data_IF_320630945404
#
_entry.id   IF_320630945404
#
_cell.length_a   1.000
_cell.length_b   1.000
_cell.length_c   1.000
_cell.angle_alpha   90.00
_cell.angle_beta   90.00
_cell.angle_gamma   90.00
#
_symmetry.space_group_name_H-M   'P 1'
#
loop_
_entity.id
_entity.type
_entity.pdbx_description
1 polymer ?
#
# COMPACT_ATOMS: atom_id res chain seq x y z
N UNK A 1 28.17 -2.93 16.58
CA UNK A 1 27.80 -1.57 16.98
C UNK A 1 26.50 -1.96 17.65
N UNK A 2 26.80 -1.34 19.33
CA UNK A 2 25.30 -1.89 19.93
C UNK A 2 24.29 -1.14 19.79
N UNK A 3 23.10 -1.48 19.58
CA UNK A 3 21.93 -1.24 19.53
C UNK A 3 21.04 -0.73 20.59
N UNK A 4 21.90 0.27 21.46
CA UNK A 4 21.55 0.97 22.35
C UNK A 4 19.83 1.32 22.51
N UNK A 5 19.42 2.18 21.75
CA UNK A 5 17.76 1.82 21.56
C UNK A 5 16.95 1.24 21.40
N UNK A 6 17.57 -0.07 20.58
CA UNK A 6 16.33 -0.69 20.37
C UNK A 6 16.24 -1.56 22.11
N UNK A 7 17.17 -1.80 22.82
CA UNK A 7 17.51 -2.38 23.51
C UNK A 7 16.57 -1.67 25.15
N UNK A 8 17.16 -0.16 24.87
CA UNK A 8 16.26 0.63 25.77
C UNK A 8 14.79 0.49 25.63
N UNK A 9 13.98 0.67 24.17
CA UNK A 9 12.60 0.52 24.22
C UNK A 9 12.43 -1.29 24.41
N UNK A 10 13.07 -1.71 24.27
CA UNK A 10 12.54 -3.51 24.51
C UNK A 10 12.52 -3.64 26.45
N UNK A 11 13.78 -3.54 26.57
CA UNK A 11 14.01 -4.05 27.79
C UNK A 11 13.40 -2.84 29.17
N UNK A 12 13.43 -1.59 28.69
CA UNK A 12 13.06 -0.48 29.60
C UNK A 12 11.83 0.20 29.81
N UNK A 13 11.25 -0.05 28.12
CA UNK A 13 9.75 0.17 28.45
C UNK A 13 8.64 -0.54 28.00
N UNK A 14 8.85 -1.44 26.78
CA UNK A 14 7.97 -2.32 26.20
C UNK A 14 7.84 -3.15 26.88
N UNK A 15 8.81 -4.33 28.04
CA UNK A 15 8.73 -5.04 28.53
C UNK A 15 7.61 -4.85 29.98
N UNK A 16 7.75 -3.73 30.66
CA UNK A 16 7.46 -3.43 31.82
C UNK A 16 5.66 -3.16 31.24
N UNK A 17 5.57 -2.15 30.02
CA UNK A 17 4.37 -2.23 28.95
C UNK A 17 3.43 -3.09 29.26
N UNK A 18 4.25 -4.33 28.94
CA UNK A 18 3.49 -5.65 28.75
C UNK A 18 2.73 -6.44 30.38
N UNK A 19 4.24 -6.19 31.06
CA UNK A 19 3.78 -6.31 32.52
C UNK A 19 2.60 -5.80 33.02
N UNK A 20 2.62 -4.49 32.88
CA UNK A 20 1.30 -3.27 33.65
C UNK A 20 0.07 -3.88 32.44
N UNK A 21 0.44 -4.10 31.55
CA UNK A 21 -1.20 -4.55 30.42
C UNK A 21 -1.74 -5.81 31.23
N UNK A 22 -0.70 -7.02 31.13
CA UNK A 22 -1.60 -8.45 31.63
C UNK A 22 -2.20 -7.94 32.59
N UNK A 23 -1.90 -7.11 33.70
CA UNK A 23 -2.17 -6.86 35.32
C UNK A 23 -3.33 -5.76 35.22
N UNK A 24 -4.23 -5.69 34.34
CA UNK A 24 -5.33 -4.95 34.24
C UNK A 24 -6.50 -5.78 34.42
N UNK A 25 -7.16 -4.83 35.78
CA UNK A 25 -7.35 -3.15 35.93
C UNK A 25 -6.49 -3.17 36.95
N UNK A 26 -6.04 -3.96 37.77
CA UNK A 26 -5.03 -3.48 38.88
C UNK A 26 -4.23 -2.43 38.40
N UNK A 27 -3.44 -2.60 37.74
CA UNK A 27 -2.33 -1.59 37.10
C UNK A 27 -2.63 -0.71 36.30
N UNK A 28 -4.29 0.30 36.75
CA UNK A 28 -4.55 0.59 35.43
C UNK A 28 -3.72 2.43 35.52
N UNK A 29 -3.94 2.99 35.96
CA UNK A 29 -3.26 4.15 37.11
C UNK A 29 -1.76 4.22 36.99
N UNK A 30 -1.20 3.29 37.40
CA UNK A 30 0.51 2.61 37.00
C UNK A 30 0.66 2.87 35.54
N UNK A 31 0.01 1.99 34.51
CA UNK A 31 0.11 1.91 33.50
C UNK A 31 0.45 3.63 32.46
N UNK A 32 -1.10 3.99 33.11
CA UNK A 32 -1.37 5.51 32.74
C UNK A 32 0.26 6.65 33.08
N UNK A 33 0.33 6.44 33.89
CA UNK A 33 1.63 7.24 34.39
C UNK A 33 2.95 7.03 33.78
N UNK A 34 3.26 5.54 33.47
CA UNK A 34 4.36 5.28 33.18
C UNK A 34 3.91 5.56 31.25
N UNK A 35 3.45 5.30 31.10
CA UNK A 35 2.83 5.65 29.28
C UNK A 35 2.94 7.72 29.37
N UNK A 36 2.64 8.22 30.08
CA UNK A 36 3.05 9.80 30.23
C UNK A 36 4.31 10.16 30.13
N UNK A 37 5.25 9.81 31.09
CA UNK A 37 6.65 9.53 31.74
C UNK A 37 7.57 9.27 30.47
N UNK A 38 7.40 7.86 29.60
CA UNK A 38 8.30 7.47 28.74
C UNK A 38 7.88 7.93 27.69
N UNK A 39 6.64 8.61 27.34
CA UNK A 39 6.29 9.37 26.27
C UNK A 39 6.98 10.72 26.15
N UNK A 40 6.80 11.77 27.47
CA UNK A 40 7.80 12.87 27.88
C UNK A 40 9.29 12.42 27.24
N UNK A 41 10.00 11.55 28.40
CA UNK A 41 11.21 11.24 27.48
C UNK A 41 11.06 10.90 26.40
N UNK A 42 10.76 10.33 25.57
CA UNK A 42 10.69 9.98 24.28
C UNK A 42 10.95 11.12 23.31
N UNK A 43 10.12 11.56 23.68
CA UNK A 43 10.02 13.16 23.16
C UNK A 43 11.01 14.08 23.24
N UNK A 44 11.67 13.75 24.79
CA UNK A 44 13.44 14.58 24.93
C UNK A 44 14.37 14.18 23.79
N UNK A 45 14.30 12.90 24.04
CA UNK A 45 15.27 12.23 22.95
C UNK A 45 14.68 12.48 21.63
N UNK A 46 13.75 12.32 21.23
CA UNK A 46 13.70 13.28 19.50
C UNK A 46 13.99 14.34 19.33
N UNK A 47 13.83 15.40 20.11
CA UNK A 47 14.21 16.59 20.18
C UNK A 47 15.69 16.77 20.36
N UNK A 48 16.68 15.50 21.26
CA UNK A 48 17.72 16.09 21.80
C UNK A 48 19.03 15.09 20.95
N UNK A 49 17.83 14.02 20.84
CA UNK A 49 19.52 12.57 19.87
C UNK A 49 18.89 12.65 18.41
N UNK A 50 19.08 13.50 17.65
CA UNK A 50 17.88 13.21 16.15
C UNK A 50 18.50 11.93 15.46
N UNK A 51 20.02 11.77 16.02
CA UNK A 51 20.88 10.73 15.35
C UNK A 51 19.65 9.06 15.36
N UNK A 52 18.91 8.99 16.55
CA UNK A 52 18.10 8.03 16.49
C UNK A 52 16.37 8.37 16.17
N UNK A 53 16.23 9.61 15.49
CA UNK A 53 14.88 10.32 15.31
C UNK A 53 14.17 8.56 14.96
N UNK A 54 14.47 7.82 13.76
CA UNK A 54 13.69 6.90 13.05
C UNK A 54 13.29 5.95 14.26
N UNK A 55 13.91 5.63 15.34
CA UNK A 55 13.61 4.96 16.69
C UNK A 55 12.80 5.49 17.72
N UNK A 56 12.68 6.81 17.71
CA UNK A 56 11.93 7.55 18.45
C UNK A 56 10.35 7.90 17.91
N UNK A 57 10.42 8.05 16.55
CA UNK A 57 9.35 7.83 16.17
C UNK A 57 8.47 7.05 15.97
N UNK A 58 8.94 5.84 16.33
CA UNK A 58 7.90 4.48 16.12
C UNK A 58 7.60 3.97 17.97
N UNK A 59 8.81 4.20 18.61
CA UNK A 59 8.36 4.38 20.00
C UNK A 59 7.42 5.09 20.39
N UNK A 60 7.39 6.20 19.60
CA UNK A 60 6.14 7.64 20.17
C UNK A 60 5.04 7.04 19.48
N UNK A 61 5.22 6.38 18.27
CA UNK A 61 3.73 6.10 17.59
C UNK A 61 2.85 4.62 18.81
N UNK A 62 4.10 4.04 19.10
CA UNK A 62 3.88 2.89 19.61
C UNK A 62 3.06 2.96 21.34
N UNK A 63 3.90 4.38 21.66
CA UNK A 63 2.93 4.65 23.37
C UNK A 63 1.64 5.48 22.86
N UNK A 64 1.68 6.16 21.99
CA UNK A 64 0.33 6.67 21.67
C UNK A 64 -0.53 5.51 21.10
N UNK A 65 -0.67 4.62 20.72
CA UNK A 65 -1.52 3.60 20.57
C UNK A 65 -1.62 2.66 21.91
N UNK A 66 -0.86 2.88 22.96
CA UNK A 66 -1.17 2.11 23.96
C UNK A 66 -1.92 3.03 24.63
N UNK A 67 -1.24 4.19 24.66
CA UNK A 67 -2.63 5.66 25.77
C UNK A 67 -3.51 5.26 24.53
N UNK A 68 -3.92 5.31 23.42
CA UNK A 68 -5.41 5.06 22.80
C UNK A 68 -6.11 4.25 22.85
N UNK A 69 -5.46 2.77 23.18
CA UNK A 69 -5.92 1.37 24.05
C UNK A 69 -6.87 1.79 25.48
N UNK A 70 -5.86 2.70 26.04
CA UNK A 70 -6.32 2.81 27.83
C UNK A 70 -8.03 3.72 28.08
N UNK A 71 -8.05 4.50 26.77
CA UNK A 71 -8.94 5.60 26.36
C UNK A 71 -10.29 5.05 26.48
N UNK A 72 -11.37 4.88 28.02
CA UNK A 72 -12.93 4.45 27.28
C UNK A 72 -13.59 5.74 26.48
N UNK A 73 -13.62 6.86 26.90
CA UNK A 73 -13.82 7.97 25.58
C UNK A 73 -13.61 7.95 24.40
N UNK A 74 -15.07 8.06 23.71
CA UNK A 74 -14.25 7.63 22.41
C UNK A 74 -13.79 8.75 21.20
N UNK A 75 -13.88 10.46 21.91
CA UNK A 75 -12.84 11.04 21.45
C UNK A 75 -11.76 11.60 22.20
N UNK A 76 -11.36 10.98 23.47
CA UNK A 76 -9.97 10.58 23.52
C UNK A 76 -9.28 9.69 22.87
N UNK A 77 -10.08 8.31 22.68
CA UNK A 77 -9.48 7.47 22.00
C UNK A 77 -9.40 8.01 20.64
N UNK A 78 -10.04 7.94 19.92
CA UNK A 78 -9.97 9.39 18.33
C UNK A 78 -8.35 9.98 18.74
N UNK A 79 -8.69 10.99 19.47
CA UNK A 79 -7.16 12.01 19.61
C UNK A 79 -5.67 11.25 19.74
N UNK A 80 -6.18 10.39 20.61
CA UNK A 80 -4.82 9.73 20.58
C UNK A 80 -4.55 8.57 19.69
N UNK A 81 -5.41 7.89 18.62
CA UNK A 81 -5.80 7.24 17.63
C UNK A 81 -5.26 8.69 16.62
N UNK A 82 -5.35 9.14 15.97
CA UNK A 82 -4.58 10.82 15.06
C UNK A 82 -3.13 10.56 15.79
N UNK A 83 -2.68 11.06 17.14
CA UNK A 83 -1.51 11.17 17.69
C UNK A 83 -0.58 9.71 17.08
N UNK A 84 -1.37 8.78 17.51
CA UNK A 84 -0.34 7.72 17.09
C UNK A 84 -0.31 7.24 15.56
N UNK A 85 -1.20 7.71 14.43
CA UNK A 85 -1.24 7.63 13.21
C UNK A 85 -0.74 8.68 12.61
N UNK A 86 0.00 10.12 13.24
CA UNK A 86 0.65 10.98 12.73
C UNK A 86 2.49 10.51 12.50
N UNK A 87 2.73 9.71 13.89
CA UNK A 87 4.08 9.08 14.35
C UNK A 87 4.44 8.26 12.80
N UNK A 88 3.09 7.17 12.84
CA UNK A 88 3.79 6.29 12.36
C UNK A 88 3.61 7.05 10.28
N UNK A 89 2.48 7.83 10.33
CA UNK A 89 2.53 8.35 8.85
C UNK A 89 4.42 9.12 8.82
N UNK A 90 4.82 9.89 9.54
CA UNK A 90 6.41 10.56 9.80
C UNK A 90 6.96 9.06 9.39
N UNK A 91 7.20 8.20 10.00
CA UNK A 91 8.00 7.16 10.17
C UNK A 91 7.71 6.67 8.24
N UNK A 92 6.74 6.75 8.25
CA UNK A 92 6.22 6.05 6.70
C UNK A 92 6.81 7.07 5.84
N UNK A 93 6.74 8.34 5.88
CA UNK A 93 7.08 9.15 5.01
C UNK A 93 8.98 9.23 4.87
N UNK A 94 9.41 8.74 5.94
CA UNK A 94 11.22 8.46 5.73
C UNK A 94 11.46 7.27 5.38
N UNK A 95 10.75 6.52 5.91
CA UNK A 95 10.97 4.76 5.15
C UNK A 95 9.61 4.11 4.59
N UNK A 96 9.22 4.86 3.22
CA UNK A 96 8.00 4.01 2.83
C UNK A 96 8.07 2.75 2.17
N UNK A 97 9.50 2.38 1.99
CA UNK A 97 9.77 0.83 1.87
C UNK A 97 9.05 0.04 2.69
N UNK A 98 9.23 0.44 3.91
CA UNK A 98 9.41 -0.68 5.22
C UNK A 98 7.72 -0.95 5.63
N UNK A 99 7.38 -2.33 5.15
CA UNK A 99 6.01 -2.96 5.23
C UNK A 99 5.45 -2.44 6.63
N UNK A 100 6.18 -2.83 7.87
CA UNK A 100 5.66 -2.55 9.25
C UNK A 100 5.28 -1.19 9.54
N UNK A 101 5.23 -0.27 9.11
CA UNK A 101 5.07 1.06 9.42
C UNK A 101 3.23 0.59 8.82
N UNK A 102 2.82 0.48 7.69
CA UNK A 102 1.56 0.22 6.93
C UNK A 102 0.71 -0.41 7.86
N UNK A 103 1.34 -1.98 8.84
CA UNK A 103 0.67 -2.61 9.51
C UNK A 103 0.04 -1.85 10.57
N UNK A 104 1.28 -0.82 11.55
CA UNK A 104 0.86 -0.55 12.73
C UNK A 104 -0.34 0.71 12.02
N UNK A 105 -0.38 1.57 10.96
CA UNK A 105 -1.41 2.02 10.21
C UNK A 105 -2.98 1.63 10.02
N UNK A 106 -2.49 0.44 9.47
CA UNK A 106 -3.72 -0.62 9.13
C UNK A 106 -4.47 -1.00 10.73
N UNK A 107 -3.71 -1.14 11.83
CA UNK A 107 -3.99 -1.17 13.01
C UNK A 107 -5.21 -0.44 13.92
N UNK A 108 -5.08 1.08 13.69
CA UNK A 108 -5.12 2.02 13.96
C UNK A 108 -6.77 2.46 13.12
N UNK A 109 -7.06 2.08 11.76
CA UNK A 109 -7.95 2.16 10.95
C UNK A 109 -9.16 0.95 11.55
N UNK A 110 -10.53 1.91 10.98
CA UNK A 110 -11.83 1.08 11.69
C UNK A 110 -11.83 -0.08 9.91
N UNK A 111 -12.57 -0.95 10.11
CA UNK A 111 -13.11 -2.22 9.23
C UNK A 111 -13.16 -1.14 7.92
N UNK A 112 -12.62 -1.77 6.83
CA UNK A 112 -12.68 -0.66 5.55
C UNK A 112 -11.76 -0.33 4.61
N UNK A 113 -11.67 -0.42 3.26
CA UNK A 113 -11.43 -0.51 2.34
C UNK A 113 -9.55 -0.09 2.46
N UNK A 114 -9.48 1.52 3.17
CA UNK A 114 -8.40 1.69 3.92
C UNK A 114 -7.58 0.62 4.52
N UNK A 115 -7.96 0.46 5.28
CA UNK A 115 -7.46 -1.26 6.15
C UNK A 115 -6.83 -2.10 5.26
N UNK A 116 -7.68 -2.48 4.43
CA UNK A 116 -7.25 -3.60 3.83
C UNK A 116 -5.87 -2.89 2.62
N UNK A 117 -6.05 -1.65 1.93
CA UNK A 117 -5.23 -1.26 1.43
C UNK A 117 -4.02 -0.67 2.40
N UNK A 118 -4.05 -0.51 3.33
CA UNK A 118 -2.78 -0.45 4.55
C UNK A 118 -2.22 -2.31 4.74
N UNK A 119 -3.01 -2.81 4.72
CA UNK A 119 -2.19 -4.03 5.32
C UNK A 119 -1.84 -4.85 3.77
N UNK A 120 -2.51 -4.58 2.95
CA UNK A 120 -1.96 -5.00 1.34
C UNK A 120 -0.42 -4.36 0.79
N UNK A 121 -0.54 -3.10 1.11
CA UNK A 121 0.44 -2.18 1.44
C UNK A 121 1.92 -3.10 2.03
N UNK A 122 1.54 -3.07 2.83
CA UNK A 122 2.29 -3.91 4.65
C UNK A 122 2.95 -4.93 3.82
N UNK A 123 2.18 -5.74 2.95
CA UNK A 123 2.66 -7.12 2.47
C UNK A 123 3.10 -6.91 0.91
N UNK A 124 3.01 -5.83 0.31
CA UNK A 124 3.43 -5.73 -1.27
C UNK A 124 4.57 -4.53 -1.14
N UNK A 125 4.66 -4.01 0.33
CA UNK A 125 6.13 -2.76 -0.06
C UNK A 125 7.47 -3.76 -0.35
N UNK A 126 8.78 -3.10 -0.73
CA UNK A 126 10.07 -3.81 -1.01
C UNK A 126 10.37 -4.24 0.09
N UNK A 127 10.14 -3.72 1.04
CA UNK A 127 10.71 -4.92 2.89
C UNK A 127 8.83 -5.12 3.50
N UNK A 128 8.55 -6.39 2.69
CA UNK A 128 7.20 -6.64 3.14
C UNK A 128 7.46 -6.76 4.75
N UNK A 129 6.06 -6.69 5.57
CA UNK A 129 6.30 -7.39 6.71
C UNK A 129 4.81 -8.46 7.45
N UNK A 130 5.40 -9.74 6.73
CA UNK A 130 4.68 -11.26 6.90
C UNK A 130 3.75 -11.31 7.91
N UNK A 131 3.90 -10.63 9.18
CA UNK A 131 3.24 -11.02 10.10
C UNK A 131 1.60 -10.45 9.62
N UNK A 132 1.70 -8.96 8.90
CA UNK A 132 0.05 -8.49 8.75
C UNK A 132 -0.37 -9.48 8.21
N UNK A 133 -0.55 -10.92 7.97
CA UNK A 133 -0.81 -11.46 6.67
C UNK A 133 -1.90 -12.28 7.95
N UNK A 134 -1.53 -12.72 9.23
CA UNK A 134 -2.04 -12.78 10.18
C UNK A 134 -3.22 -11.83 10.62
N UNK A 135 -2.79 -10.93 10.94
CA UNK A 135 -3.56 -9.78 10.76
C UNK A 135 -4.61 -9.33 9.89
N UNK A 136 -5.05 -9.12 8.74
CA UNK A 136 -5.36 -9.89 7.63
C UNK A 136 -6.16 -10.81 7.88
N UNK A 137 -5.94 -11.66 7.79
CA UNK A 137 -6.92 -13.21 8.47
C UNK A 137 -7.24 -13.18 9.03
N UNK A 138 -7.52 -12.52 10.55
CA UNK A 138 -8.14 -11.97 11.20
C UNK A 138 -9.66 -10.95 11.41
N UNK A 139 -8.70 -10.34 10.28
CA UNK A 139 -10.00 -9.32 9.89
C UNK A 139 -10.86 -9.68 8.96
N UNK A 140 -10.39 -10.49 7.73
CA UNK A 140 -11.05 -11.38 6.88
C UNK A 140 -12.39 -12.03 7.43
N UNK A 141 -11.77 -13.15 8.22
CA UNK A 141 -12.77 -14.18 9.20
C UNK A 141 -14.02 -13.79 9.28
N UNK A 142 -14.47 -12.44 10.37
CA UNK A 142 -15.68 -12.32 10.48
C UNK A 142 -16.26 -11.91 9.25
N UNK A 143 -15.73 -11.10 8.49
CA UNK A 143 -16.30 -10.41 7.25
C UNK A 143 -16.91 -11.58 5.98
N UNK A 144 -16.16 -12.32 5.97
CA UNK A 144 -16.67 -13.89 5.01
C UNK A 144 -17.85 -14.35 5.62
N UNK A 145 -18.16 -14.55 6.84
CA UNK A 145 -19.54 -14.95 7.87
C UNK A 145 -20.52 -14.64 7.63
N UNK A 146 -20.50 -12.95 7.67
CA UNK A 146 -21.60 -12.19 7.64
C UNK A 146 -22.36 -11.83 6.72
N UNK A 147 -23.93 -12.12 6.69
CA UNK A 147 -24.72 -11.29 5.97
C UNK A 147 -24.48 -10.06 6.44
N UNK A 148 -24.61 -8.86 4.82
CA UNK A 148 -24.45 -7.43 4.99
C UNK A 148 -25.38 -6.70 5.98
N UNK A 149 -25.17 -6.05 7.09
CA UNK A 149 -25.91 -5.39 7.80
C UNK A 149 -26.88 -4.27 6.78
N UNK A 150 -28.01 -4.02 6.96
CA UNK A 150 -28.47 -2.67 6.33
C UNK A 150 -28.10 -1.55 6.69
N UNK A 151 -27.36 -0.86 5.83
CA UNK A 151 -26.50 0.56 6.31
C UNK A 151 -26.90 1.54 4.85
N UNK A 152 -26.34 2.33 4.94
CA UNK A 152 -26.40 3.14 3.75
C UNK A 152 -25.70 3.08 2.71
N UNK A 153 -26.19 3.13 1.19
CA UNK A 153 -25.49 2.69 0.42
C UNK A 153 -24.05 2.72 -0.14
N UNK A 154 -23.41 4.00 0.25
CA UNK A 154 -22.15 4.29 0.45
C UNK A 154 -21.17 3.50 1.30
N UNK A 155 -21.67 3.14 2.18
CA UNK A 155 -21.35 2.46 3.44
C UNK A 155 -21.72 0.67 2.66
N UNK A 156 -22.90 0.42 2.14
CA UNK A 156 -22.78 -0.87 1.28
C UNK A 156 -22.20 -1.04 0.62
N UNK A 157 -21.81 0.44 -0.80
CA UNK A 157 -20.77 -0.11 -1.61
C UNK A 157 -19.24 -0.57 -0.97
N UNK A 158 -18.49 -0.06 0.32
CA UNK A 158 -17.16 0.42 0.91
C UNK A 158 -17.24 -1.15 1.62
N UNK A 159 -18.30 -1.53 2.05
CA UNK A 159 -18.22 -2.95 3.11
C UNK A 159 -18.32 -4.17 1.67
N UNK A 160 -18.97 -3.76 0.54
CA UNK A 160 -19.36 -4.60 -0.35
C UNK A 160 -17.64 -5.49 -1.16
N UNK A 161 -16.97 -4.00 -1.23
CA UNK A 161 -15.42 -4.15 -1.67
C UNK A 161 -14.79 -5.13 -0.47
N UNK A 162 -15.07 -4.49 0.96
CA UNK A 162 -14.18 -5.58 1.67
C UNK A 162 -14.67 -6.79 1.98
N UNK A 163 -16.08 -7.61 1.70
CA UNK A 163 -15.84 -8.67 1.47
C UNK A 163 -15.74 -9.32 0.44
N UNK A 164 -15.84 -8.56 -0.80
CA UNK A 164 -15.17 -9.02 -1.68
C UNK A 164 -13.30 -9.54 -1.41
N UNK A 165 -12.88 -8.68 -0.87
CA UNK A 165 -11.14 -9.01 -0.63
C UNK A 165 -10.94 -10.25 0.40
N UNK A 166 -11.99 -10.05 1.63
CA UNK A 166 -11.78 -10.83 2.53
C UNK A 166 -11.94 -12.22 1.60
N UNK A 167 -12.90 -12.50 0.61
CA UNK A 167 -13.32 -13.50 0.16
C UNK A 167 -12.23 -13.98 -0.60
N UNK A 168 -11.11 -13.05 -1.52
CA UNK A 168 -10.42 -13.24 -1.91
C UNK A 168 -9.24 -13.75 -1.31
N UNK A 169 -8.80 -13.29 -0.34
CA UNK A 169 -7.81 -13.25 0.81
C UNK A 169 -7.56 -14.49 1.24
N UNK A 170 -9.33 -15.13 1.88
CA UNK A 170 -9.63 -16.76 1.99
C UNK A 170 -9.40 -17.62 0.98
N UNK A 171 -9.28 -17.30 -0.21
CA UNK A 171 -9.53 -18.30 -1.19
C UNK A 171 -11.23 -18.91 -1.31
N UNK A 172 -11.88 -18.16 -1.02
CA UNK A 172 -12.84 -18.97 -0.64
C UNK A 172 -13.69 -19.28 -2.72
N UNK A 173 -14.61 -20.41 -2.43
CA UNK A 173 -15.47 -21.16 -3.48
C UNK A 173 -15.77 -19.92 -4.79
N UNK A 174 -15.51 -20.72 -5.78
CA UNK A 174 -15.78 -20.00 -6.89
C UNK A 174 -17.25 -19.21 -7.11
N UNK A 175 -18.15 -20.48 -6.89
CA UNK A 175 -19.39 -19.21 -6.24
C UNK A 175 -20.06 -18.14 -5.40
N UNK A 176 -18.97 -18.10 -4.49
CA UNK A 176 -19.40 -17.49 -3.68
C UNK A 176 -18.40 -16.18 -3.74
N UNK A 177 -17.03 -16.29 -5.03
CA UNK A 177 -16.84 -14.85 -5.04
C UNK A 177 -16.92 -14.53 -6.35
N UNK A 178 -17.85 -15.00 -7.14
CA UNK A 178 -18.86 -14.79 -8.27
C UNK A 178 -19.97 -13.74 -7.63
N UNK A 179 -20.86 -14.61 -6.53
CA UNK A 179 -21.64 -13.11 -6.20
C UNK A 179 -21.15 -12.39 -5.56
N UNK A 180 -19.94 -12.27 -4.27
CA UNK A 180 -19.89 -10.96 -3.97
C UNK A 180 -18.84 -10.07 -5.26
N UNK A 181 -18.26 -10.37 -6.11
CA UNK A 181 -17.86 -9.99 -7.12
C UNK A 181 -19.14 -9.12 -7.91
N UNK A 182 -20.07 -10.01 -8.52
CA UNK A 182 -21.21 -9.06 -9.29
C UNK A 182 -21.81 -7.72 -8.45
N UNK A 183 -22.08 -8.08 -6.75
CA UNK A 183 -22.67 -7.24 -5.48
C UNK A 183 -21.92 -6.28 -5.44
N UNK A 184 -19.85 -6.45 -5.66
CA UNK A 184 -19.43 -5.07 -5.15
C UNK A 184 -19.71 -4.43 -7.12
N UNK A 185 -19.24 -4.84 -8.19
CA UNK A 185 -19.33 -4.23 -9.11
C UNK A 185 -20.43 -3.71 -10.04
N UNK A 186 -21.71 -3.87 -8.97
CA UNK A 186 -23.28 -3.48 -9.02
C UNK A 186 -23.09 -2.07 -8.64
N UNK A 187 -22.14 -1.83 -7.68
CA UNK A 187 -22.13 -0.51 -7.26
C UNK A 187 -21.71 0.36 -7.86
N UNK A 188 -20.90 -0.19 -8.79
CA UNK A 188 -19.65 0.42 -9.32
C UNK A 188 -20.46 1.59 -10.89
N UNK A 189 -21.39 0.33 -11.47
CA UNK A 189 -22.44 0.71 -12.39
C UNK A 189 -23.45 1.98 -12.21
N UNK A 190 -23.43 1.91 -10.82
CA UNK A 190 -24.75 2.61 -10.46
C UNK A 190 -24.47 3.73 -10.39
N UNK A 191 -24.59 5.21 -10.79
CA UNK A 191 -24.24 6.68 -10.54
C UNK A 191 -24.21 6.90 -9.04
N UNK A 192 -22.89 7.17 -8.75
CA UNK A 192 -23.03 7.71 -7.30
C UNK A 192 -23.35 6.71 -6.15
N UNK A 193 -23.09 5.35 -6.55
CA UNK A 193 -23.46 4.44 -5.37
C UNK A 193 -21.91 3.96 -4.56
N UNK A 194 -21.04 4.65 -5.28
CA UNK A 194 -19.83 4.54 -5.11
C UNK A 194 -18.72 5.68 -5.04
N UNK A 195 -18.14 5.97 -3.96
CA UNK A 195 -17.60 7.50 -3.76
C UNK A 195 -15.82 6.78 -4.04
N UNK A 196 -15.76 6.97 -5.52
CA UNK A 196 -14.46 7.33 -6.02
C UNK A 196 -13.39 8.05 -5.03
N UNK A 197 -13.71 9.39 -4.69
CA UNK A 197 -12.91 10.51 -3.94
C UNK A 197 -12.41 9.78 -2.41
N UNK A 198 -13.54 8.95 -1.78
CA UNK A 198 -12.77 8.76 -0.64
C UNK A 198 -12.59 7.05 -0.11
N UNK A 199 -12.66 6.53 -1.52
CA UNK A 199 -12.73 4.67 -1.74
C UNK A 199 -11.68 4.57 -2.69
N UNK A 200 -11.22 5.41 -3.55
CA UNK A 200 -11.17 4.88 -4.82
C UNK A 200 -8.97 4.58 -4.91
N UNK A 201 -8.45 5.28 -3.44
CA UNK A 201 -7.07 5.06 -3.71
C UNK A 201 -7.03 3.74 -2.72
N UNK A 202 -7.48 3.58 -1.85
CA UNK A 202 -7.25 2.52 -1.26
C UNK A 202 -8.42 1.33 -2.28
N UNK A 203 -9.16 1.27 -3.09
CA UNK A 203 -9.62 0.21 -3.49
C UNK A 203 -8.57 0.02 -5.26
N UNK A 204 -7.80 0.75 -5.25
CA UNK A 204 -6.84 0.43 -6.57
C UNK A 204 -5.52 0.11 -6.00
N UNK A 205 -4.70 -0.02 -4.39
CA UNK A 205 -4.12 -0.42 -4.09
C UNK A 205 -4.45 -1.89 -3.46
N UNK A 206 -5.79 -2.18 -3.14
CA UNK A 206 -6.45 -3.22 -2.33
C UNK A 206 -6.59 -4.35 -3.87
N UNK A 207 -6.92 -3.67 -4.91
CA UNK A 207 -6.71 -4.43 -6.12
C UNK A 207 -5.59 -4.93 -6.34
N UNK A 208 -4.21 -4.07 -6.74
CA UNK A 208 -2.92 -4.59 -7.03
C UNK A 208 -2.31 -5.22 -6.09
N UNK A 209 -2.46 -5.36 -4.76
CA UNK A 209 -2.01 -6.34 -3.37
C UNK A 209 -2.84 -7.49 -3.76
N UNK A 210 -4.39 -7.11 -4.07
CA UNK A 210 -4.86 -8.90 -4.76
C UNK A 210 -4.22 -9.42 -5.52
N UNK A 211 -4.24 -9.10 -7.13
CA UNK A 211 -2.78 -9.37 -7.86
C UNK A 211 -1.60 -10.01 -7.70
N UNK A 212 -0.94 -9.30 -6.75
CA UNK A 212 0.44 -9.72 -6.55
C UNK A 212 0.33 -10.73 -5.30
N UNK A 213 -0.97 -11.35 -5.01
CA UNK A 213 -1.32 -12.79 -4.45
C UNK A 213 -0.94 -12.12 -2.72
N UNK A 214 -1.46 -10.59 -2.03
CA UNK A 214 -1.09 -10.11 -0.95
C UNK A 214 0.62 -10.26 -0.68
N UNK A 215 1.68 -10.33 -1.38
CA UNK A 215 3.02 -10.46 -1.42
C UNK A 215 3.70 -11.94 -1.37
N UNK A 216 2.24 -13.09 -1.87
CA UNK A 216 3.03 -14.28 -1.88
C UNK A 216 4.15 -14.46 -2.95
N UNK A 217 5.30 -15.10 -2.24
CA UNK A 217 6.16 -15.47 -2.99
C UNK A 217 6.19 -16.31 -4.00
N UNK A 218 4.92 -17.54 -3.95
CA UNK A 218 4.66 -18.25 -5.47
C UNK A 218 3.96 -17.36 -5.79
N UNK A 219 3.76 -16.12 -6.47
CA UNK A 219 3.19 -14.88 -7.22
C UNK A 219 3.89 -14.65 -7.96
N UNK A 220 3.72 -14.67 -9.38
CA UNK A 220 4.26 -14.45 -10.54
C UNK A 220 4.66 -13.30 -10.77
N UNK A 221 3.54 -12.37 -10.65
CA UNK A 221 3.50 -11.05 -10.64
C UNK A 221 4.52 -10.68 -9.57
N UNK A 222 4.65 -10.67 -8.37
CA UNK A 222 5.47 -10.83 -7.77
C UNK A 222 7.06 -10.57 -7.88
N UNK A 223 7.06 -12.02 -8.02
CA UNK A 223 8.36 -12.31 -8.48
C UNK A 223 8.99 -11.74 -9.68
N UNK A 224 8.07 -11.24 -10.61
CA UNK A 224 8.84 -10.30 -11.56
C UNK A 224 9.06 -9.17 -11.20
N UNK A 225 8.33 -8.55 -10.41
CA UNK A 225 8.84 -7.11 -9.80
C UNK A 225 10.23 -7.25 -8.95
N UNK A 226 10.17 -8.45 -7.89
CA UNK A 226 11.66 -8.72 -7.29
C UNK A 226 12.67 -8.75 -8.20
N UNK A 227 12.80 -9.96 -9.23
CA UNK A 227 13.66 -9.97 -10.29
C UNK A 227 14.13 -8.43 -11.08
N UNK A 228 13.02 -7.85 -11.28
CA UNK A 228 12.91 -6.22 -11.85
C UNK A 228 14.16 -5.57 -11.04
N UNK A 229 13.69 -5.33 -9.85
CA UNK A 229 14.51 -4.35 -9.28
C UNK A 229 15.77 -4.56 -9.02
N UNK A 230 15.93 -6.21 -8.60
CA UNK A 230 17.22 -6.75 -8.79
C UNK A 230 18.29 -6.39 -9.92
N UNK A 231 17.53 -6.83 -11.17
CA UNK A 231 18.18 -6.24 -12.36
C UNK A 231 18.82 -4.61 -12.56
N UNK A 232 17.72 -3.89 -12.47
CA UNK A 232 18.33 -2.40 -11.95
C UNK A 232 19.32 -2.19 -10.88
N UNK A 233 18.81 -2.51 -9.31
CA UNK A 233 20.31 -2.50 -8.90
C UNK A 233 21.46 -2.67 -9.02
N UNK A 234 21.70 -4.30 -9.64
CA UNK A 234 22.52 -4.34 -10.30
C UNK A 234 23.56 -3.70 -11.77
N UNK A 235 22.63 -3.04 -12.52
CA UNK A 235 22.76 -1.90 -13.14
C UNK A 235 23.10 -0.36 -13.34
N UNK A 236 22.76 -0.41 -11.55
CA UNK A 236 23.18 0.88 -11.24
C UNK A 236 24.14 0.82 -10.21
N UNK A 237 24.79 -0.53 -9.66
CA UNK A 237 25.90 -0.76 -8.87
C UNK A 237 26.86 -1.20 -10.00
N UNK A 238 27.11 -1.53 -11.40
CA UNK A 238 27.82 -1.65 -12.48
C UNK A 238 28.30 -0.23 -12.83
N UNK A 239 27.58 0.75 -12.80
CA UNK A 239 27.73 2.20 -12.87
C UNK A 239 28.69 3.11 -12.34
N UNK A 240 28.85 2.14 -10.74
CA UNK A 240 29.32 3.31 -9.60
C UNK A 240 30.64 2.66 -8.84
N UNK A 241 30.90 1.77 -9.38
CA UNK A 241 32.37 0.72 -8.86
C UNK A 241 33.19 -0.28 -9.07
N UNK A 242 34.18 -0.33 -9.41
CA UNK A 242 34.78 -1.51 -9.94
C UNK A 242 34.47 -3.26 -8.61
N UNK A 243 34.42 -4.26 -9.79
CA UNK A 243 34.52 -5.61 -9.14
C UNK A 243 34.45 -5.46 -8.10
N UNK A 244 33.17 -5.93 -7.35
CA UNK A 244 32.88 -6.93 -6.30
C UNK A 244 31.93 -8.14 -6.75
N UNK A 245 32.47 -9.48 -6.62
CA UNK A 245 31.61 -10.69 -6.97
C UNK A 245 30.52 -10.90 -5.67
N UNK A 246 29.37 -10.17 -6.23
CA UNK A 246 27.88 -10.62 -5.72
C UNK A 246 28.05 -12.16 -5.88
N UNK A 247 27.91 -12.95 -4.87
CA UNK A 247 27.72 -14.92 -5.23
C UNK A 247 26.20 -14.41 -5.99
N UNK A 248 26.48 -15.93 -6.90
CA UNK A 248 25.33 -16.16 -7.95
C UNK A 248 23.79 -16.61 -6.94
N UNK A 249 22.87 -15.84 -7.30
CA UNK A 249 21.52 -16.54 -6.37
C UNK A 249 21.49 -18.02 -6.56
N UNK A 250 21.45 -18.37 -5.28
CA UNK A 250 21.43 -19.95 -4.53
C UNK A 250 19.38 -20.12 -4.84
N UNK A 251 19.29 -21.09 -6.08
CA UNK A 251 18.64 -22.22 -6.01
C UNK A 251 17.19 -22.36 -5.70
N UNK A 252 16.32 -22.62 -7.19
CA UNK A 252 15.26 -23.58 -6.88
C UNK A 252 13.94 -22.65 -6.40
N UNK A 253 13.48 -22.54 -7.24
CA UNK A 253 11.54 -22.72 -7.06
C UNK A 253 11.26 -23.97 -6.87
N UNK A 254 11.37 -24.26 -6.29
CA UNK A 254 10.11 -25.86 -5.43
C UNK A 254 8.71 -25.04 -5.85
N UNK A 255 8.45 -25.62 -7.16
CA UNK A 255 7.30 -25.12 -7.93
C UNK A 255 6.27 -25.60 -7.28
N UNK A 256 5.35 -24.45 -6.16
CA UNK A 256 4.06 -25.17 -5.46
C UNK A 256 3.42 -26.63 -6.23
N UNK A 257 2.52 -27.07 -5.54
CA UNK A 257 1.87 -28.22 -5.80
C UNK A 257 1.03 -27.67 -6.40
N UNK A 258 0.38 -28.66 -7.75
CA UNK A 258 -0.64 -28.21 -8.89
C UNK A 258 -1.81 -27.82 -8.42
N UNK A 259 -2.39 -28.24 -7.51
CA UNK A 259 -3.63 -27.91 -6.78
C UNK A 259 -3.32 -25.92 -6.30
N UNK A 260 -2.80 -25.79 -5.76
CA UNK A 260 -2.02 -24.56 -5.10
C UNK A 260 -1.55 -23.78 -6.50
N UNK A 261 -1.02 -24.52 -7.28
CA UNK A 261 -0.76 -23.47 -8.72
C UNK A 261 -2.15 -22.86 -9.22
N UNK A 262 -3.23 -24.17 -9.77
CA UNK A 262 -4.46 -23.94 -10.32
C UNK A 262 -5.48 -23.03 -8.92
N UNK A 263 -5.32 -22.54 -7.75
CA UNK A 263 -5.94 -22.04 -6.88
C UNK A 263 -4.98 -20.37 -7.05
N UNK A 264 -3.96 -20.44 -7.45
CA UNK A 264 -3.61 -19.02 -7.18
C UNK A 264 -4.00 -18.26 -8.54
N UNK A 265 -3.89 -19.06 -9.97
CA UNK A 265 -4.12 -18.99 -10.99
C UNK A 265 -5.24 -18.84 -11.32
N UNK A 266 -6.40 -19.26 -10.48
CA UNK A 266 -8.06 -18.63 -10.20
C UNK A 266 -8.20 -17.44 -9.45
N UNK A 267 -7.93 -17.46 -8.76
CA UNK A 267 -7.76 -16.17 -7.75
C UNK A 267 -6.75 -14.74 -8.03
N UNK A 268 -6.19 -15.14 -9.12
CA UNK A 268 -5.38 -14.08 -10.29
C UNK A 268 -6.20 -13.63 -11.11
N UNK A 269 -7.06 -14.31 -11.72
CA UNK A 269 -7.93 -13.99 -13.15
C UNK A 269 -9.08 -13.33 -12.53
N UNK A 270 -10.16 -14.01 -11.17
CA UNK A 270 -11.17 -13.21 -10.78
C UNK A 270 -10.28 -11.53 -9.37
N UNK A 271 -8.92 -11.47 -9.25
CA UNK A 271 -8.66 -10.20 -9.15
C UNK A 271 -8.33 -9.25 -9.89
N UNK A 272 -7.53 -10.05 -11.35
CA UNK A 272 -7.73 -9.11 -12.41
C UNK A 272 -8.80 -8.32 -13.30
N UNK A 273 -9.57 -9.54 -13.21
CA UNK A 273 -11.18 -9.12 -13.97
C UNK A 273 -11.73 -7.70 -12.95
N UNK A 274 -12.23 -7.87 -12.02
CA UNK A 274 -12.14 -6.65 -10.92
C UNK A 274 -11.39 -5.59 -11.04
N UNK A 275 -10.36 -6.04 -11.07
CA UNK A 275 -9.25 -4.86 -11.30
C UNK A 275 -9.65 -3.11 -12.83
N UNK A 276 -9.58 -4.53 -13.77
CA UNK A 276 -10.28 -4.28 -15.01
C UNK A 276 -11.37 -3.46 -14.91
N UNK A 277 -12.20 -4.26 -14.59
CA UNK A 277 -14.06 -3.80 -14.29
C UNK A 277 -13.92 -2.75 -13.89
N UNK A 278 -12.78 -2.42 -12.30
CA UNK A 278 -12.70 -1.36 -12.20
C UNK A 278 -12.16 -0.09 -12.79
N UNK A 279 -11.75 -0.41 -13.53
CA UNK A 279 -10.33 0.64 -14.45
C UNK A 279 -11.62 1.11 -15.31
N UNK A 280 -12.67 0.16 -15.87
CA UNK A 280 -12.72 0.97 -16.86
C UNK A 280 -14.51 1.56 -16.56
N UNK A 281 -15.08 1.38 -15.80
CA UNK A 281 -16.15 1.87 -14.71
C UNK A 281 -15.73 3.31 -14.70
N UNK A 282 -14.42 3.68 -13.78
CA UNK A 282 -13.76 4.40 -13.41
C UNK A 282 -13.95 5.28 -14.27
N UNK A 283 -12.98 5.06 -15.64
CA UNK A 283 -13.51 5.65 -16.91
C UNK A 283 -14.25 5.79 -17.63
N UNK A 284 -15.69 5.50 -17.46
CA UNK A 284 -16.74 5.34 -18.36
C UNK A 284 -17.78 6.86 -17.12
N UNK A 285 -17.19 7.56 -16.05
CA UNK A 285 -17.67 8.12 -15.53
C UNK A 285 -18.43 9.61 -16.43
N UNK A 286 -19.86 9.34 -15.50
CA UNK A 286 -20.34 10.50 -16.00
C UNK A 286 -19.63 11.82 -16.34
N UNK A 287 -20.55 12.71 -17.66
CA UNK A 287 -20.58 13.91 -17.93
C UNK A 287 -20.43 14.47 -16.87
N UNK A 288 -19.33 14.98 -15.84
CA UNK A 288 -19.10 16.43 -14.55
C UNK A 288 -18.04 16.20 -14.15
N UNK A 289 -17.50 18.00 -14.51
CA UNK A 289 -16.48 17.89 -13.99
C UNK A 289 -15.61 17.50 -12.51
N UNK A 290 -16.73 17.57 -11.49
CA UNK A 290 -16.90 17.37 -10.43
C UNK A 290 -16.77 15.71 -9.54
N UNK A 291 -17.45 14.87 -10.66
CA UNK A 291 -17.51 13.57 -11.40
C UNK A 291 -15.58 13.28 -11.84
N UNK A 292 -15.70 13.77 -12.77
CA UNK A 292 -14.17 13.11 -13.79
C UNK A 292 -13.27 13.00 -12.85
N UNK A 293 -13.23 14.28 -11.59
CA UNK A 293 -12.30 14.86 -10.63
C UNK A 293 -11.89 13.75 -9.91
N UNK A 294 -13.62 12.94 -8.96
CA UNK A 294 -13.10 11.92 -8.39
C UNK A 294 -12.93 10.75 -8.66
N UNK A 295 -12.35 10.83 -9.74
CA UNK A 295 -11.99 9.25 -10.16
C UNK A 295 -10.24 9.45 -10.42
N UNK A 296 -10.09 10.61 -11.26
CA UNK A 296 -8.38 11.21 -11.13
C UNK A 296 -7.77 9.67 -10.44
N UNK A 297 -7.46 9.71 -9.00
CA UNK A 297 -6.53 9.46 -8.28
C UNK A 297 -6.71 8.03 -8.78
N UNK A 298 -7.98 7.39 -8.57
CA UNK A 298 -8.11 5.82 -8.94
C UNK A 298 -7.79 5.26 -10.60
N UNK A 299 -7.69 6.54 -11.55
CA UNK A 299 -7.32 6.11 -13.01
C UNK A 299 -5.64 6.40 -12.53
N UNK A 300 -5.25 7.33 -12.08
CA UNK A 300 -3.69 7.63 -11.86
C UNK A 300 -2.71 5.98 -11.49
N UNK A 301 -3.32 5.91 -10.51
CA UNK A 301 -2.93 4.90 -9.66
C UNK A 301 -2.89 3.39 -10.49
N UNK A 302 -4.01 3.40 -11.27
CA UNK A 302 -4.00 2.21 -12.31
C UNK A 302 -3.01 2.35 -13.66
N UNK A 303 -2.99 3.86 -13.67
CA UNK A 303 -2.52 3.74 -15.30
C UNK A 303 -0.39 3.77 -14.71
N UNK A 304 -0.61 4.31 -13.57
CA UNK A 304 1.31 3.99 -13.09
C UNK A 304 1.33 2.71 -13.02
N UNK A 305 0.17 2.06 -12.42
CA UNK A 305 0.99 0.41 -12.27
C UNK A 305 0.72 -0.69 -13.63
N UNK A 306 0.15 -0.13 -14.55
CA UNK A 306 0.25 -0.28 -16.18
C UNK A 306 0.96 -0.37 -16.49
N UNK A 307 1.94 1.31 -16.46
CA UNK A 307 3.05 1.41 -16.95
C UNK A 307 4.58 0.81 -16.54
N UNK A 308 4.40 0.64 -15.22
CA UNK A 308 5.63 0.06 -14.52
C UNK A 308 5.44 -1.62 -14.69
N UNK A 309 4.15 -2.14 -15.41
CA UNK A 309 3.66 -3.16 -15.41
C UNK A 309 4.52 -3.63 -17.09
N UNK A 310 4.24 -2.82 -17.55
CA UNK A 310 4.83 -2.32 -19.36
C UNK A 310 6.74 -2.60 -19.52
N UNK A 311 6.76 -1.40 -18.33
CA UNK A 311 8.26 -2.17 -18.06
C UNK A 311 9.15 -3.16 -17.64
N UNK A 312 8.05 -3.67 -16.12
CA UNK A 312 9.01 -5.00 -15.91
C UNK A 312 9.05 -6.29 -16.99
N UNK A 313 7.70 -5.92 -17.80
CA UNK A 313 7.92 -6.92 -18.78
C UNK A 313 8.97 -7.15 -19.67
N UNK A 314 9.41 -5.74 -20.60
CA UNK A 314 10.59 -5.66 -20.73
C UNK A 314 12.04 -5.68 -20.41
N UNK A 315 11.45 -5.69 -19.03
CA UNK A 315 13.23 -6.08 -18.63
C UNK A 315 13.17 -7.83 -17.94
N UNK A 316 11.98 -8.27 -17.80
CA UNK A 316 11.99 -9.90 -17.75
C UNK A 316 11.88 -10.73 -19.53
N UNK A 317 12.07 -9.86 -20.25
CA UNK A 317 12.15 -10.62 -22.02
C UNK A 317 13.58 -11.87 -21.58
N UNK A 318 14.38 -11.84 -20.96
CA UNK A 318 15.40 -12.84 -20.44
C UNK A 318 15.34 -13.67 -19.52
N UNK A 319 14.42 -13.73 -18.80
CA UNK A 319 13.30 -14.78 -18.68
C UNK A 319 11.97 -15.42 -19.52
N UNK A 320 11.91 -16.39 -19.87
CA UNK A 320 10.71 -16.61 -20.62
C UNK A 320 9.38 -16.84 -19.79
N UNK A 321 9.70 -17.53 -18.42
CA UNK A 321 9.11 -18.01 -18.14
C UNK A 321 8.05 -16.72 -16.87
N UNK A 322 8.71 -15.67 -16.39
CA UNK A 322 8.28 -14.47 -15.99
C UNK A 322 7.53 -13.73 -17.31
N UNK A 323 8.07 -13.47 -17.91
CA UNK A 323 7.49 -12.96 -19.20
C UNK A 323 6.44 -13.21 -19.71
N UNK A 324 6.14 -14.54 -19.51
CA UNK A 324 5.27 -15.43 -20.22
C UNK A 324 4.01 -14.94 -19.21
N UNK A 325 4.39 -15.30 -17.73
CA UNK A 325 2.94 -15.17 -16.45
C UNK A 325 2.82 -13.83 -16.73
N UNK A 326 3.97 -12.64 -17.13
CA UNK A 326 3.26 -11.07 -17.19
C UNK A 326 2.48 -10.99 -18.57
N UNK A 327 2.49 -11.37 -19.42
CA UNK A 327 1.53 -11.54 -21.00
C UNK A 327 0.43 -11.73 -20.36
N UNK A 328 0.34 -12.57 -19.53
CA UNK A 328 -1.05 -13.41 -19.69
C UNK A 328 -1.79 -12.65 -18.36
N UNK A 329 -1.42 -11.50 -18.11
CA UNK A 329 -2.08 -10.52 -16.97
C UNK A 329 -2.72 -9.78 -17.65
N UNK A 330 -2.33 -8.67 -18.17
CA UNK A 330 -2.74 -7.87 -18.82
C UNK A 330 -1.80 -8.21 -20.99
N UNK A 331 -2.60 -8.60 -21.52
CA UNK A 331 -2.51 -8.39 -22.46
C UNK A 331 -3.09 -7.26 -23.17
N UNK A 332 -2.12 -7.02 -24.75
CA UNK A 332 -2.64 -5.65 -25.24
C UNK A 332 -4.07 -5.99 -25.51
N UNK A 333 -5.02 -6.33 -25.87
CA UNK A 333 -6.44 -6.92 -25.93
C UNK A 333 -7.62 -7.01 -24.70
N UNK A 334 -6.78 -6.74 -23.34
CA UNK A 334 -7.31 -6.63 -22.49
C UNK A 334 -7.79 -5.24 -21.83
N UNK A 335 -7.27 -4.61 -22.16
CA UNK A 335 -7.15 -2.50 -22.02
C UNK A 335 -8.21 -2.04 -22.99
N UNK A 336 -9.25 -1.90 -22.58
CA UNK A 336 -9.90 -0.77 -23.80
C UNK A 336 -9.28 0.32 -23.97
N UNK A 337 -8.69 0.24 -24.93
CA UNK A 337 -7.34 1.72 -25.82
C UNK A 337 -8.44 2.86 -25.92
N UNK A 338 -9.85 2.34 -26.57
CA UNK A 338 -10.95 3.47 -26.82
C UNK A 338 -10.90 4.17 -25.59
N UNK A 339 -11.43 3.49 -24.64
CA UNK A 339 -11.99 3.95 -23.70
C UNK A 339 -11.00 5.04 -22.92
N UNK A 340 -9.75 4.56 -22.68
CA UNK A 340 -8.11 4.96 -22.39
C UNK A 340 -7.84 6.70 -22.49
N UNK A 341 -8.23 6.36 -24.41
CA UNK A 341 -7.85 7.42 -25.34
C UNK A 341 -8.86 8.44 -24.57
N UNK A 342 -9.99 8.06 -25.04
CA UNK A 342 -11.61 8.92 -24.29
C UNK A 342 -11.15 9.75 -22.66
N UNK A 343 -10.59 8.51 -22.10
CA UNK A 343 -10.36 9.85 -20.94
C UNK A 343 -9.25 10.19 -20.89
N UNK A 344 -8.22 10.18 -21.37
CA UNK A 344 -6.93 10.91 -21.54
C UNK A 344 -7.64 12.22 -22.36
N UNK A 345 -8.12 12.14 -23.04
CA UNK A 345 -8.38 13.51 -24.46
C UNK A 345 -9.38 14.51 -23.87
N UNK A 346 -10.16 13.65 -23.11
CA UNK A 346 -10.57 14.41 -21.70
C UNK A 346 -9.94 15.44 -20.39
N UNK A 347 -9.13 14.52 -20.13
CA UNK A 347 -7.96 15.09 -19.27
C UNK A 347 -7.57 16.18 -19.79
N UNK A 348 -6.95 15.99 -21.50
CA UNK A 348 -6.03 16.99 -21.99
C UNK A 348 -7.22 18.30 -22.09
N UNK A 349 -8.11 18.31 -22.08
CA UNK A 349 -9.41 19.26 -22.33
C UNK A 349 -9.34 20.16 -20.95
N UNK A 350 -9.25 19.49 -19.75
CA UNK A 350 -9.14 20.16 -18.41
C UNK A 350 -7.92 20.76 -18.18
N UNK A 351 -6.92 19.71 -18.46
CA UNK A 351 -4.93 19.65 -18.34
C UNK A 351 -4.66 19.83 -19.51
N UNK A 352 -4.35 21.14 -20.33
CA UNK A 352 -3.66 20.83 -21.52
C UNK A 352 -2.13 20.26 -21.09
N UNK A 353 -2.03 19.43 -22.28
CA UNK A 353 -0.87 19.10 -22.72
C UNK A 353 0.07 20.18 -22.55
N UNK A 354 1.34 20.25 -22.07
CA UNK A 354 2.56 20.88 -22.25
C UNK A 354 3.33 20.56 -23.48
N UNK A 355 4.26 21.11 -24.44
CA UNK A 355 5.33 21.39 -24.70
C UNK A 355 6.32 20.18 -24.49
N UNK A 356 6.38 20.69 -23.14
CA UNK A 356 7.55 20.13 -21.65
C UNK A 356 7.11 18.90 -21.64
N UNK A 357 6.17 18.54 -21.56
CA UNK A 357 4.97 17.30 -21.52
C UNK A 357 5.36 16.55 -22.37
N UNK A 358 5.20 16.60 -23.38
CA UNK A 358 5.35 16.18 -24.90
C UNK A 358 7.01 15.79 -24.79
N UNK A 359 7.57 16.72 -24.64
CA UNK A 359 9.52 16.49 -24.75
C UNK A 359 9.64 15.11 -23.86
N UNK A 360 9.19 15.23 -22.13
CA UNK A 360 9.43 14.19 -21.23
C UNK A 360 9.48 12.99 -21.78
N UNK A 361 7.93 12.82 -22.55
CA UNK A 361 7.56 11.74 -23.00
C UNK A 361 8.37 10.84 -23.67
N UNK A 362 8.71 11.77 -24.87
CA UNK A 362 9.48 11.07 -25.98
C UNK A 362 10.45 10.51 -25.26
N UNK A 363 11.50 11.34 -24.35
CA UNK A 363 12.64 10.90 -23.70
C UNK A 363 12.60 9.94 -23.09
N UNK A 364 10.95 9.62 -22.26
CA UNK A 364 10.59 8.26 -21.86
C UNK A 364 10.73 8.84 -20.33
N UNK A 365 11.03 10.13 -19.61
CA UNK A 365 11.65 10.49 -18.44
C UNK A 365 10.06 11.22 -17.82
N UNK A 366 10.09 10.63 -17.09
CA UNK A 366 8.73 11.12 -15.40
C UNK A 366 9.29 12.73 -15.47
N UNK A 367 8.41 13.15 -15.20
CA UNK A 367 9.08 14.66 -14.40
C UNK A 367 9.81 14.66 -13.42
N UNK A 368 11.14 15.35 -14.00
CA UNK A 368 12.14 15.11 -12.79
C UNK A 368 12.42 16.04 -11.76
N UNK A 369 11.56 17.41 -11.97
CA UNK A 369 11.98 18.73 -11.01
C UNK A 369 10.95 18.75 -10.32
N UNK A 370 10.75 19.56 -8.90
CA UNK A 370 9.89 19.84 -8.08
C UNK A 370 9.48 21.08 -8.80
N UNK A 371 10.22 21.81 -9.60
CA UNK A 371 9.70 23.07 -10.56
C UNK A 371 8.83 22.57 -11.36
N UNK A 372 8.76 21.26 -11.97
CA UNK A 372 8.04 20.72 -12.94
C UNK A 372 6.30 20.03 -12.35
N UNK A 373 6.25 20.00 -10.95
CA UNK A 373 5.35 19.31 -10.46
C UNK A 373 4.97 18.98 -8.60
N UNK A 374 4.31 19.14 -7.78
CA UNK A 374 4.21 18.77 -6.50
C UNK A 374 4.03 16.76 -6.65
N UNK A 375 4.34 16.24 -5.55
CA UNK A 375 3.85 14.92 -5.64
C UNK A 375 1.97 15.31 -5.12
N UNK A 376 1.43 13.75 -5.65
CA UNK A 376 0.22 14.00 -5.75
C UNK A 376 -0.40 13.55 -4.16
N UNK A 377 -1.89 13.68 -3.40
CA UNK A 377 -2.09 12.60 -2.31
C UNK A 377 -1.31 11.29 -2.73
N UNK A 378 -2.51 10.46 -3.86
CA UNK A 378 -2.36 9.31 -4.11
C UNK A 378 -0.85 8.99 -4.65
N UNK A 379 0.08 9.40 -4.39
CA UNK A 379 1.41 9.31 -4.87
C UNK A 379 2.15 8.81 -3.44
N UNK A 380 1.84 9.78 -2.63
CA UNK A 380 1.93 9.14 -0.56
C UNK A 380 1.72 8.04 -0.51
N UNK A 381 0.61 7.54 -0.82
CA UNK A 381 -0.13 6.08 -1.12
C UNK A 381 0.23 4.84 -1.56
N UNK A 382 1.25 5.24 -2.80
CA UNK A 382 1.11 4.37 -3.66
C UNK A 382 3.22 4.34 -3.39
N UNK A 383 3.94 4.64 -3.22
CA UNK A 383 5.48 5.10 -2.47
C UNK A 383 5.94 3.99 -1.80
N UNK A 384 6.86 2.91 -2.06
CA UNK A 384 7.52 1.96 -1.31
C UNK A 384 7.14 0.83 -1.68
N UNK A 385 5.82 0.92 -2.19
CA UNK A 385 5.21 -0.43 -2.69
C UNK A 385 6.39 -1.22 -4.12
N UNK A 386 6.68 -2.57 -4.12
CA UNK A 386 7.06 -3.24 -4.75
C UNK A 386 6.97 -3.09 -6.09
N UNK A 387 5.71 -2.81 -6.55
CA UNK A 387 5.28 -2.01 -7.98
C UNK A 387 6.21 -1.11 -8.66
N UNK A 388 5.93 0.03 -7.53
CA UNK A 388 6.32 1.20 -7.65
C UNK A 388 7.45 1.79 -7.51
N UNK A 389 8.11 0.77 -7.48
CA UNK A 389 9.99 1.07 -6.88
C UNK A 389 10.63 2.19 -7.82
N UNK A 390 10.35 2.03 -8.90
CA UNK A 390 11.00 2.89 -9.64
C UNK A 390 9.78 3.69 -10.68
N UNK A 391 8.49 4.28 -9.57
CA UNK A 391 7.36 5.26 -10.34
C UNK A 391 8.31 6.10 -9.97
N UNK A 392 8.40 6.54 -9.45
CA UNK A 392 9.02 8.64 -9.05
C UNK A 392 10.58 8.63 -8.65
N UNK A 393 10.86 9.54 -8.96
CA UNK A 393 12.46 9.95 -9.83
C UNK A 393 12.91 10.35 -8.39
N UNK A 394 13.94 9.97 -7.67
CA UNK A 394 15.14 10.82 -6.62
C UNK A 394 14.77 12.24 -6.58
N UNK A 395 14.57 12.55 -5.13
CA UNK A 395 13.67 13.72 -4.50
C UNK A 395 12.21 14.07 -5.07
N UNK A 396 11.55 13.13 -5.24
CA UNK A 396 10.17 13.43 -5.86
C UNK A 396 9.38 13.77 -4.40
N UNK A 397 9.65 13.26 -3.53
CA UNK A 397 9.33 13.84 -2.14
C UNK A 397 9.49 14.38 -1.01
N UNK A 398 10.78 14.97 -1.46
CA UNK A 398 11.73 15.77 -0.77
C UNK A 398 10.82 17.30 -0.58
N UNK A 399 10.73 17.64 0.97
CA UNK A 399 10.76 18.82 0.77
C UNK A 399 11.69 19.55 1.55
N UNK A 400 11.31 21.36 1.15
CA UNK A 400 12.61 22.33 1.33
C UNK A 400 12.54 22.31 3.26
N UNK A 401 11.77 21.44 4.00
CA UNK A 401 11.81 21.52 5.02
C UNK A 401 13.09 20.40 6.03
N UNK A 402 13.32 19.36 4.84
CA UNK A 402 14.08 18.19 5.47
C UNK A 402 15.63 18.63 5.02
N UNK A 403 15.85 19.58 4.64
CA UNK A 403 17.12 19.77 4.12
C UNK A 403 17.58 21.09 5.36
N UNK A 404 16.89 21.09 6.59
CA UNK A 404 16.65 21.97 7.99
C UNK A 404 16.83 21.35 8.95
N UNK A 405 16.98 20.31 8.85
CA UNK A 405 16.91 18.95 9.82
C UNK A 405 18.38 17.86 9.38
N UNK A 406 19.04 18.23 8.06
CA UNK A 406 19.86 18.15 8.08
C UNK A 406 21.37 19.30 8.43
N UNK A 407 20.77 19.89 8.46
CA UNK A 407 21.63 21.30 8.64
C UNK A 407 22.16 21.62 10.15
N UNK A 408 21.08 20.95 11.12
CA UNK A 408 21.47 21.06 12.80
C UNK A 408 21.76 19.87 13.31
#
# INVERSE_FOLDING_TARGET
>A
MYSMPARMWKYGIHDFLEDLRSRRPSSQEYMLSFIILAYQMMVLLYETAPIFSDTWIECLGDLARYRMFMEEEKEAHAQWGCVAASWYIKASDRHPQIGRLYHHLAILERPSLRKFACYGKSLTCAVPFPNARGSLRALCIPMAGVAQPACFPELLSEASFCKLHALLFLAAPEFELAQASNTAMSFLQEPGAFSWRDCGVSLAVANISALLGHGSNTNSLRAAFDFTIQRFNEHTMLSHSTTHHVAPPSKIRSGAPEAKSEENWRLLQVSKRMTLDSLHTAMRCPSGIATFQNSLAFVGIMFCFIHILCLAKRETQIDPELSMSLCLLFGPDEIEWVLVADYLNRLAQLRPVTDHLVQCAQQGLWLKKPEEGEPLPEDFSIRGLVWAYFAFCPGWFDSDEDEDLLRN
#
